data_IF_502530507070
#
_entry.id   IF_502530507070
#
_cell.length_a   1.000
_cell.length_b   1.000
_cell.length_c   1.000
_cell.angle_alpha   90.00
_cell.angle_beta   90.00
_cell.angle_gamma   90.00
#
_symmetry.space_group_name_H-M   'P 1'
#
loop_
_entity.id
_entity.type
_entity.pdbx_description
1 polymer ?
#
# COMPACT_ATOMS: atom_id res chain seq x y z
N UNK A 1 -1.91 12.31 27.54
CA UNK A 1 -2.16 12.50 26.17
C UNK A 1 -1.18 11.80 25.51
N UNK A 2 -1.24 10.79 24.95
CA UNK A 2 -0.31 10.08 24.09
C UNK A 2 0.03 10.86 22.95
N UNK A 3 1.26 11.17 22.20
CA UNK A 3 0.58 12.04 21.16
C UNK A 3 0.54 11.17 19.34
N UNK A 4 0.38 11.43 18.75
CA UNK A 4 0.11 10.33 17.21
C UNK A 4 0.89 10.68 16.72
N UNK A 5 1.49 11.13 16.34
CA UNK A 5 3.02 11.73 15.93
C UNK A 5 3.77 12.59 16.47
N UNK A 6 5.29 12.75 16.39
CA UNK A 6 6.16 13.42 16.80
C UNK A 6 5.96 14.21 15.74
N UNK A 7 5.44 15.16 15.38
CA UNK A 7 4.99 16.25 14.46
C UNK A 7 5.49 17.50 15.64
N UNK A 8 5.53 18.63 15.70
CA UNK A 8 5.78 20.09 16.14
C UNK A 8 4.32 20.84 15.74
N UNK A 9 3.75 21.42 16.75
CA UNK A 9 2.16 21.59 16.47
C UNK A 9 2.27 22.70 14.89
N UNK A 10 3.28 23.39 14.51
CA UNK A 10 3.33 24.27 13.19
C UNK A 10 3.01 22.95 12.22
N UNK A 11 4.29 21.75 12.32
CA UNK A 11 4.14 20.87 11.23
C UNK A 11 2.68 20.04 10.97
N UNK A 12 2.16 20.07 12.47
CA UNK A 12 0.77 19.60 12.37
C UNK A 12 0.08 20.07 11.36
N UNK A 13 -0.12 21.79 11.74
CA UNK A 13 -0.87 22.63 11.24
C UNK A 13 -1.17 22.29 9.59
N UNK A 14 0.44 22.51 9.24
CA UNK A 14 0.87 22.19 7.81
C UNK A 14 0.38 20.84 7.28
N UNK A 15 0.65 19.87 7.72
CA UNK A 15 0.29 18.66 7.20
C UNK A 15 -1.17 18.29 7.18
N UNK A 16 -2.37 18.79 8.35
CA UNK A 16 -3.56 19.18 8.30
C UNK A 16 -4.35 19.48 7.28
N UNK A 17 -4.00 20.26 5.97
CA UNK A 17 -4.68 20.85 5.17
C UNK A 17 -4.97 19.35 4.24
N UNK A 18 -6.40 19.51 3.33
CA UNK A 18 -6.69 18.42 2.30
C UNK A 18 -6.22 18.79 1.31
N UNK A 19 -5.17 19.53 1.33
CA UNK A 19 -4.61 19.40 -0.42
C UNK A 19 -2.99 19.67 -0.36
N UNK A 20 -2.34 18.37 -0.55
CA UNK A 20 -0.94 18.88 -0.52
C UNK A 20 -0.60 18.68 -2.12
N UNK A 21 0.35 19.68 -2.96
CA UNK A 21 0.58 20.44 -4.20
C UNK A 21 2.09 19.80 -3.91
N UNK A 22 2.80 19.56 -3.12
CA UNK A 22 4.08 19.51 -2.73
C UNK A 22 4.31 17.75 -3.29
N UNK A 23 3.54 16.77 -3.62
CA UNK A 23 4.14 15.87 -3.50
C UNK A 23 3.63 14.81 -5.16
N UNK A 24 4.52 14.18 -5.43
CA UNK A 24 5.18 13.46 -6.88
C UNK A 24 5.81 12.29 -6.58
N UNK A 25 6.02 11.85 -8.22
CA UNK A 25 6.80 10.78 -8.68
C UNK A 25 7.48 11.25 -8.93
N UNK A 26 8.85 10.67 -8.50
CA UNK A 26 10.43 11.07 -8.82
C UNK A 26 10.46 10.43 -10.19
N UNK A 27 11.69 10.42 -11.14
CA UNK A 27 11.74 9.84 -12.49
C UNK A 27 12.22 8.60 -12.35
N UNK A 28 12.71 7.79 -11.50
CA UNK A 28 13.09 6.43 -11.25
C UNK A 28 11.70 6.02 -10.62
N UNK A 29 10.61 6.46 -9.63
CA UNK A 29 9.40 6.30 -9.55
C UNK A 29 8.56 6.14 -11.05
N UNK A 30 8.79 6.31 -11.64
CA UNK A 30 7.85 6.57 -13.14
C UNK A 30 8.05 5.87 -14.34
N UNK A 31 9.76 5.48 -14.01
CA UNK A 31 10.14 4.17 -14.43
C UNK A 31 9.82 2.60 -14.64
N UNK A 32 9.36 2.90 -13.38
CA UNK A 32 8.55 1.49 -12.85
C UNK A 32 7.43 1.18 -13.68
N UNK A 33 7.53 -0.45 -14.21
CA UNK A 33 6.23 -0.40 -14.56
C UNK A 33 5.21 -1.17 -13.84
N UNK A 34 4.15 -0.60 -13.27
CA UNK A 34 3.31 -0.86 -12.89
C UNK A 34 1.85 -0.05 -13.02
N UNK A 35 0.59 -0.59 -13.16
CA UNK A 35 -0.58 0.18 -13.52
C UNK A 35 -1.15 1.38 -12.53
N UNK A 36 -1.29 0.78 -11.58
CA UNK A 36 -1.25 2.21 -10.75
C UNK A 36 -0.92 1.89 -9.20
N UNK A 37 0.46 3.23 -9.40
CA UNK A 37 1.09 3.43 -8.02
C UNK A 37 1.29 4.73 -7.29
N UNK A 38 1.09 4.86 -6.10
CA UNK A 38 1.60 6.69 -5.69
C UNK A 38 2.83 6.37 -5.21
N UNK A 39 2.88 8.25 -5.35
CA UNK A 39 4.75 8.12 -4.87
C UNK A 39 4.91 7.61 -3.83
N UNK A 40 5.99 7.65 -3.69
CA UNK A 40 6.74 7.22 -1.91
C UNK A 40 6.38 8.57 -1.00
N UNK A 41 6.55 10.05 -1.72
CA UNK A 41 6.68 10.89 -0.95
C UNK A 41 5.11 11.64 -0.29
N UNK A 42 3.83 10.79 -0.69
CA UNK A 42 2.72 10.86 -0.02
C UNK A 42 2.43 9.59 1.08
N UNK A 43 3.38 8.42 0.74
CA UNK A 43 3.48 7.83 1.86
C UNK A 43 3.69 8.09 3.30
N UNK A 44 5.55 8.86 2.57
CA UNK A 44 6.27 9.63 3.54
C UNK A 44 5.04 10.23 4.68
N UNK A 45 4.68 11.20 3.90
CA UNK A 45 3.51 12.07 4.51
C UNK A 45 2.71 11.75 5.26
N UNK A 46 1.90 10.94 5.07
CA UNK A 46 1.15 9.90 5.98
C UNK A 46 1.53 9.47 6.68
N UNK A 47 2.25 8.53 6.44
CA UNK A 47 3.64 8.09 7.68
C UNK A 47 3.50 9.10 8.50
N UNK A 48 4.54 10.11 8.35
CA UNK A 48 5.42 11.35 8.97
C UNK A 48 3.65 12.10 10.01
N UNK A 49 2.16 12.27 9.36
CA UNK A 49 0.76 12.68 10.03
C UNK A 49 0.96 11.60 10.65
N UNK A 50 0.57 10.14 10.30
CA UNK A 50 -0.14 9.77 11.65
C UNK A 50 -0.01 8.70 11.72
N UNK A 51 1.59 8.84 12.71
CA UNK A 51 2.29 7.78 12.75
C UNK A 51 3.25 8.02 13.28
N UNK A 52 4.05 7.41 14.57
CA UNK A 52 5.07 7.91 14.85
C UNK A 52 6.35 7.13 14.38
N UNK A 53 7.67 7.50 14.85
CA UNK A 53 8.87 6.85 13.76
C UNK A 53 9.47 5.41 14.94
N UNK A 54 9.53 4.55 13.93
CA UNK A 54 9.86 3.14 14.76
C UNK A 54 8.21 2.05 14.71
N UNK A 55 7.12 2.44 13.85
CA UNK A 55 5.69 1.69 14.42
C UNK A 55 5.97 1.32 12.89
N UNK A 56 4.85 0.17 12.87
CA UNK A 56 4.99 -1.34 12.20
C UNK A 56 3.63 -0.91 11.51
N UNK A 57 4.00 -1.13 10.27
CA UNK A 57 2.83 -0.49 8.95
C UNK A 57 2.46 -1.62 8.08
N UNK A 58 1.34 -2.29 8.11
CA UNK A 58 0.76 -2.96 6.86
C UNK A 58 0.56 -2.21 5.62
N UNK A 59 0.81 -3.43 4.45
CA UNK A 59 0.19 -3.02 3.40
C UNK A 59 -0.38 -4.36 2.76
N UNK A 60 -1.56 -4.78 2.86
CA UNK A 60 -2.16 -5.99 2.13
C UNK A 60 -2.03 -6.04 0.48
N UNK A 61 -2.14 -4.82 -0.03
CA UNK A 61 -2.18 -4.43 -1.53
C UNK A 61 -0.65 -3.68 -2.11
N UNK A 62 1.01 -4.44 -1.34
CA UNK A 62 2.15 -3.72 -1.68
C UNK A 62 2.32 -3.60 -3.11
N UNK A 63 1.81 -4.21 -4.39
CA UNK A 63 2.12 -3.76 -5.81
C UNK A 63 4.18 -3.59 -5.67
N UNK A 64 4.64 -2.76 -5.99
CA UNK A 64 6.06 -2.82 -5.98
C UNK A 64 6.47 -2.06 -4.93
N UNK A 65 5.56 -1.93 -4.16
CA UNK A 65 6.26 -1.71 -2.64
C UNK A 65 6.72 -0.21 -2.05
N UNK A 66 5.92 0.39 -2.67
CA UNK A 66 6.47 2.06 -2.97
C UNK A 66 5.69 2.28 -0.98
N UNK A 67 4.78 1.86 -0.45
CA UNK A 67 4.79 1.84 1.29
C UNK A 67 6.07 1.37 1.70
N UNK A 68 6.12 0.22 1.28
CA UNK A 68 7.67 -0.21 2.22
C UNK A 68 8.85 0.82 2.21
N UNK A 69 8.87 0.95 0.87
CA UNK A 69 10.52 1.85 0.72
C UNK A 69 9.97 2.70 1.49
N UNK A 70 8.79 4.05 1.42
CA UNK A 70 8.37 5.05 2.62
C UNK A 70 9.18 4.36 4.03
N UNK A 71 8.29 3.34 4.57
CA UNK A 71 8.49 2.57 5.54
C UNK A 71 9.76 2.52 5.99
N UNK A 72 10.55 2.06 5.28
CA UNK A 72 12.19 2.18 5.23
C UNK A 72 12.58 3.02 5.57
N UNK A 73 12.61 4.35 4.87
CA UNK A 73 13.19 5.51 4.13
C UNK A 73 13.15 6.25 5.97
N UNK A 74 11.76 5.66 6.83
CA UNK A 74 11.49 6.47 8.30
C UNK A 74 11.86 5.45 9.14
N UNK A 75 12.74 4.66 8.77
CA UNK A 75 13.16 3.96 9.75
C UNK A 75 12.24 3.07 10.67
N UNK A 76 11.16 2.83 10.18
CA UNK A 76 9.94 2.05 10.51
C UNK A 76 9.97 0.35 10.27
N UNK A 77 8.97 -0.28 10.67
CA UNK A 77 8.63 -1.80 10.62
C UNK A 77 7.74 -1.73 9.89
N UNK A 78 7.72 -2.96 9.18
CA UNK A 78 6.64 -2.68 7.65
C UNK A 78 6.31 -4.68 7.35
N UNK A 79 5.26 -4.87 7.18
CA UNK A 79 4.95 -5.90 6.15
C UNK A 79 3.95 -5.55 4.95
N UNK A 80 4.46 -5.95 4.08
CA UNK A 80 3.79 -5.62 2.34
C UNK A 80 3.25 -7.35 1.72
N UNK A 81 2.39 -7.12 1.78
CA UNK A 81 1.83 -8.42 1.01
C UNK A 81 1.17 -8.27 -0.57
N UNK A 82 1.81 -8.81 -1.17
CA UNK A 82 1.25 -8.73 -2.80
C UNK A 82 1.30 -10.14 -3.42
N UNK A 83 0.39 -10.28 -4.31
CA UNK A 83 -0.31 -11.68 -5.11
C UNK A 83 0.67 -12.13 -6.46
N UNK A 84 1.28 -10.66 -7.10
CA UNK A 84 2.23 -10.83 -8.01
C UNK A 84 3.72 -11.29 -7.10
N UNK A 85 4.17 -12.30 -7.49
CA UNK A 85 5.48 -12.54 -7.63
C UNK A 85 6.34 -11.29 -8.18
N UNK A 86 6.35 -11.29 -8.99
CA UNK A 86 7.04 -10.41 -9.86
C UNK A 86 6.85 -8.57 -9.06
N UNK A 87 6.37 -8.07 -8.59
CA UNK A 87 5.56 -7.23 -7.97
C UNK A 87 6.77 -7.50 -6.54
N UNK A 88 6.39 -8.12 -5.84
CA UNK A 88 6.76 -8.44 -4.57
C UNK A 88 8.58 -8.81 -4.74
N UNK A 89 8.96 -9.11 -5.82
CA UNK A 89 10.07 -9.58 -6.31
C UNK A 89 11.15 -7.72 -6.46
N UNK A 90 10.39 -6.87 -7.15
CA UNK A 90 10.80 -5.20 -7.26
C UNK A 90 10.23 -4.94 -5.93
N UNK A 91 9.64 -5.27 -4.99
CA UNK A 91 9.71 -4.09 -3.89
C UNK A 91 10.70 -4.51 -3.38
N UNK A 92 11.14 -6.04 -2.87
CA UNK A 92 12.57 -6.34 -2.54
C UNK A 92 14.17 -5.74 -2.79
N UNK A 93 13.60 -5.63 -4.12
CA UNK A 93 14.98 -5.35 -4.76
C UNK A 93 15.18 -3.37 -4.13
N UNK A 94 14.22 -3.02 -3.67
CA UNK A 94 14.23 -1.43 -3.32
C UNK A 94 14.10 -1.36 -2.25
N UNK A 95 14.50 -2.09 -1.07
CA UNK A 95 14.23 -2.03 0.14
C UNK A 95 15.85 -2.63 0.98
N UNK A 96 16.72 -2.79 -0.08
CA UNK A 96 18.52 -3.32 0.40
C UNK A 96 18.53 -3.96 1.41
N UNK A 97 17.06 -5.19 1.20
CA UNK A 97 17.33 -6.43 2.21
C UNK A 97 17.37 -5.76 3.52
N UNK A 98 16.30 -4.38 4.02
CA UNK A 98 16.38 -4.15 5.35
C UNK A 98 15.35 -5.42 6.38
N UNK A 99 16.27 -5.84 7.33
CA UNK A 99 15.76 -7.06 8.14
C UNK A 99 13.92 -6.16 8.87
N UNK A 100 13.66 -5.31 8.75
CA UNK A 100 12.34 -4.44 9.58
C UNK A 100 11.13 -4.44 8.54
N UNK A 101 11.70 -4.92 7.42
CA UNK A 101 10.68 -4.67 6.17
C UNK A 101 11.06 -6.17 5.78
N UNK A 102 9.37 -6.70 5.92
CA UNK A 102 8.84 -7.78 5.21
C UNK A 102 8.10 -8.01 4.16
N UNK A 103 8.28 -8.37 2.90
CA UNK A 103 7.92 -8.54 1.99
C UNK A 103 6.83 -9.93 1.53
N UNK A 104 5.94 -10.28 1.82
CA UNK A 104 5.07 -11.54 1.62
C UNK A 104 4.72 -11.57 0.12
N UNK A 105 4.81 -12.90 -0.80
CA UNK A 105 3.80 -13.25 -2.06
C UNK A 105 3.11 -14.30 -1.28
N UNK A 106 2.03 -13.92 -1.75
CA UNK A 106 0.97 -14.12 -1.04
C UNK A 106 -0.68 -13.45 -1.31
N UNK A 107 -1.44 -14.67 -1.28
CA UNK A 107 -2.75 -13.67 -0.93
C UNK A 107 -3.25 -13.49 0.18
N UNK A 108 -3.62 -12.14 0.07
CA UNK A 108 -3.48 -10.83 1.26
C UNK A 108 -4.89 -11.79 1.98
N UNK A 109 -5.73 -12.49 1.81
CA UNK A 109 -6.70 -12.97 2.96
C UNK A 109 -5.97 -14.04 3.44
N UNK A 110 -5.41 -14.99 2.91
CA UNK A 110 -4.81 -15.93 3.20
C UNK A 110 -3.48 -15.57 4.08
N UNK A 111 -2.47 -14.64 4.42
CA UNK A 111 -1.69 -13.82 4.62
C UNK A 111 -1.75 -13.20 5.76
N UNK A 112 -2.67 -12.29 5.99
CA UNK A 112 -3.54 -12.00 6.96
C UNK A 112 -3.90 -12.65 8.25
N UNK A 113 -4.42 -13.59 8.00
CA UNK A 113 -4.36 -14.80 8.78
C UNK A 113 -3.70 -15.37 9.89
N UNK A 114 -2.01 -15.26 9.06
CA UNK A 114 -1.39 -16.05 9.83
C UNK A 114 -0.63 -14.40 10.63
N UNK A 115 -0.93 -13.13 10.73
CA UNK A 115 -0.12 -12.51 11.26
C UNK A 115 -0.41 -12.09 12.46
N UNK A 116 0.27 -11.74 13.34
CA UNK A 116 -0.19 -11.58 14.47
C UNK A 116 -0.98 -10.36 14.96
N UNK A 117 -2.52 -10.75 15.68
CA UNK A 117 -3.65 -9.56 16.04
C UNK A 117 -3.03 -8.36 17.24
N UNK A 118 -3.33 -7.36 16.85
CA UNK A 118 -2.77 -6.11 17.43
C UNK A 118 -1.51 -5.76 17.50
N UNK A 119 -1.11 -6.03 16.32
CA UNK A 119 0.17 -6.24 16.41
C UNK A 119 0.78 -4.56 15.18
N UNK A 120 0.35 -4.36 14.04
CA UNK A 120 0.36 -3.52 13.61
C UNK A 120 0.22 -1.55 13.93
N UNK A 121 0.29 -0.60 13.52
CA UNK A 121 0.20 0.94 13.91
C UNK A 121 -0.55 1.21 13.25
N UNK A 122 -0.32 0.81 12.11
CA UNK A 122 -1.06 1.66 10.78
C UNK A 122 -1.20 0.74 9.62
N UNK A 123 -2.27 0.70 8.72
CA UNK A 123 -2.10 0.42 7.38
C UNK A 123 -2.50 1.47 6.37
N UNK A 124 -1.47 1.17 5.43
CA UNK A 124 -1.58 2.28 4.15
C UNK A 124 -1.43 1.54 3.23
N UNK A 125 -2.55 1.58 2.43
CA UNK A 125 -2.45 0.73 1.21
C UNK A 125 -3.00 1.13 -0.09
N UNK A 126 -3.62 0.86 -1.16
CA UNK A 126 -4.30 1.02 -2.31
C UNK A 126 -4.81 -0.14 -2.54
N UNK A 127 -5.85 -0.76 -2.85
CA UNK A 127 -6.32 -2.32 -3.38
C UNK A 127 -7.34 -1.86 -4.92
N UNK A 128 -6.32 -2.90 -5.73
CA UNK A 128 -7.62 -3.35 -7.11
C UNK A 128 -8.99 -1.55 -7.08
N UNK A 129 -8.69 -1.49 -8.27
CA UNK A 129 -9.96 -0.58 -8.66
C UNK A 129 -11.30 -0.89 -9.33
N UNK A 130 -11.37 -2.25 -9.05
CA UNK A 130 -12.08 -3.42 -9.17
C UNK A 130 -12.28 -3.48 -10.76
N UNK A 131 -12.41 -3.63 -11.56
CA UNK A 131 -12.77 -4.29 -13.30
C UNK A 131 -12.25 -2.88 -14.30
N UNK A 132 -12.01 -1.78 -13.45
CA UNK A 132 -11.30 -0.81 -14.35
C UNK A 132 -10.56 -1.19 -15.31
N UNK A 133 -9.55 -1.63 -14.74
CA UNK A 133 -7.82 -2.10 -15.67
C UNK A 133 -8.51 -3.19 -16.50
N UNK A 134 -9.54 -3.90 -16.71
CA UNK A 134 -9.97 -4.26 -17.84
C UNK A 134 -10.84 -4.06 -18.46
N UNK A 135 -11.49 -2.52 -18.34
CA UNK A 135 -12.49 -1.76 -19.29
C UNK A 135 -11.63 -0.91 -20.36
N UNK A 136 -12.18 -0.96 -21.68
CA UNK A 136 -11.41 -0.53 -23.00
C UNK A 136 -10.81 1.09 -22.53
N UNK A 137 -10.05 1.48 -22.16
CA UNK A 137 -9.80 2.91 -22.19
C UNK A 137 -10.02 3.28 -23.67
N UNK A 138 -11.15 4.25 -23.53
CA UNK A 138 -11.38 5.58 -24.77
C UNK A 138 -10.38 6.27 -25.40
N UNK A 139 -9.84 7.42 -24.04
CA UNK A 139 -8.73 7.80 -24.44
C UNK A 139 -7.30 8.19 -25.20
N UNK A 140 -6.56 7.09 -24.93
CA UNK A 140 -5.11 7.06 -24.95
C UNK A 140 -4.68 5.83 -26.10
N UNK A 141 -5.66 5.00 -26.23
CA UNK A 141 -5.52 3.81 -27.18
C UNK A 141 -4.14 3.00 -26.87
N UNK A 142 -4.12 2.79 -25.59
CA UNK A 142 -3.49 1.74 -24.59
C UNK A 142 -3.64 0.23 -24.46
N UNK A 143 -2.77 -0.21 -24.48
CA UNK A 143 -3.05 -1.80 -24.28
C UNK A 143 -3.75 -2.04 -22.79
N UNK A 144 -4.22 -2.57 -22.42
CA UNK A 144 -4.98 -2.99 -20.99
C UNK A 144 -4.17 -3.88 -20.30
N UNK A 145 -3.83 -3.21 -19.14
CA UNK A 145 -2.47 -3.78 -18.24
C UNK A 145 -3.26 -3.99 -16.84
N UNK A 146 -3.39 -5.28 -16.76
CA UNK A 146 -4.07 -5.46 -15.57
C UNK A 146 -2.78 -6.22 -14.33
N UNK A 147 -3.76 -5.93 -13.20
CA UNK A 147 -2.53 -6.39 -11.89
C UNK A 147 -2.09 -8.17 -12.26
N UNK A 148 -2.98 -8.78 -12.37
CA UNK A 148 -2.70 -10.32 -12.85
C UNK A 148 -3.89 -10.92 -13.86
N UNK A 149 -3.71 -12.31 -14.23
CA UNK A 149 -4.81 -13.27 -14.58
C UNK A 149 -5.03 -14.12 -13.16
N UNK A 150 -4.86 -14.11 -11.67
CA UNK A 150 -5.47 -15.04 -10.90
C UNK A 150 -6.96 -14.56 -10.66
N UNK A 151 -7.64 -15.68 -10.85
CA UNK A 151 -8.63 -15.79 -9.79
C UNK A 151 -9.37 -15.11 -8.74
N UNK A 152 -7.83 -14.68 -7.90
CA UNK A 152 -7.45 -14.37 -6.13
C UNK A 152 -7.46 -13.04 -6.56
N UNK A 153 -7.25 -12.08 -7.56
CA UNK A 153 -7.18 -10.70 -7.81
C UNK A 153 -8.31 -10.39 -7.37
N UNK A 154 -8.60 -9.34 -6.61
CA UNK A 154 -9.81 -8.76 -6.79
C UNK A 154 -10.10 -7.60 -7.92
N UNK A 155 -8.98 -7.36 -8.85
CA UNK A 155 -9.15 -6.62 -9.78
C UNK A 155 -9.83 -7.42 -11.26
N UNK A 156 -10.39 -8.78 -10.54
CA UNK A 156 -11.09 -9.30 -12.01
C UNK A 156 -12.06 -9.70 -11.43
N UNK A 157 -12.80 -9.54 -10.18
CA UNK A 157 -14.48 -9.86 -9.71
C UNK A 157 -15.07 -8.84 -11.08
N UNK A 158 -15.94 -9.27 -11.60
CA UNK A 158 -16.60 -8.74 -12.45
C UNK A 158 -18.01 -8.19 -11.77
N UNK A 159 -18.13 -8.73 -10.83
CA UNK A 159 -19.84 -7.91 -10.14
C UNK A 159 -19.24 -6.87 -8.99
N UNK A 160 -19.84 -5.86 -8.99
CA UNK A 160 -19.49 -4.68 -8.28
C UNK A 160 -19.33 -5.09 -6.33
N UNK A 161 -20.78 -5.87 -6.33
CA UNK A 161 -21.14 -5.90 -4.83
C UNK A 161 -20.42 -7.11 -4.50
N UNK A 162 -19.87 -8.43 -5.21
CA UNK A 162 -19.02 -9.04 -4.64
C UNK A 162 -17.76 -8.66 -4.86
N UNK A 163 -17.25 -7.51 -5.66
CA UNK A 163 -15.75 -6.51 -4.84
C UNK A 163 -15.94 -5.97 -3.81
N UNK A 164 -16.74 -5.57 -3.33
CA UNK A 164 -17.08 -4.31 -2.10
C UNK A 164 -17.03 -5.19 -1.17
N UNK A 165 -18.04 -6.58 -0.93
CA UNK A 165 -17.95 -7.58 0.00
C UNK A 165 -16.45 -8.15 -0.10
N UNK A 166 -16.09 -8.51 -0.89
CA UNK A 166 -14.75 -8.82 -0.21
C UNK A 166 -13.70 -7.81 0.00
N UNK A 167 -13.63 -7.15 -0.91
CA UNK A 167 -12.83 -6.03 -0.01
C UNK A 167 -13.04 -5.68 1.43
N UNK A 168 -14.85 -5.44 1.90
CA UNK A 168 -14.76 -5.00 3.24
C UNK A 168 -14.23 -6.56 4.11
N UNK A 169 -14.44 -7.79 3.36
CA UNK A 169 -14.16 -8.77 4.51
C UNK A 169 -12.63 -8.82 4.52
N UNK A 170 -11.85 -8.21 3.71
CA UNK A 170 -10.30 -8.14 3.76
C UNK A 170 -10.03 -6.94 5.00
N UNK A 171 -10.64 -6.23 4.78
CA UNK A 171 -10.37 -4.70 5.99
C UNK A 171 -11.15 -4.89 7.45
N UNK A 172 -11.80 -6.28 7.49
CA UNK A 172 -11.98 -6.68 8.86
C UNK A 172 -10.80 -7.89 9.29
N UNK A 173 -9.82 -8.33 8.08
CA UNK A 173 -9.38 -9.49 8.52
C UNK A 173 -8.05 -8.18 9.10
N UNK A 174 -7.68 -6.68 8.18
CA UNK A 174 -6.56 -5.78 8.64
C UNK A 174 -7.05 -5.10 9.79
N UNK A 175 -8.27 -4.89 10.27
CA UNK A 175 -8.74 -4.28 11.27
C UNK A 175 -8.46 -5.52 12.88
N UNK A 176 -8.11 -7.14 12.32
CA UNK A 176 -7.47 -7.83 13.52
C UNK A 176 -6.23 -7.64 13.97
N UNK A 177 -5.55 -7.33 12.40
CA UNK A 177 -3.87 -6.89 12.91
C UNK A 177 -3.74 -5.34 13.46
N UNK A 178 -4.96 -4.61 12.91
CA UNK A 178 -4.27 -3.63 14.11
C UNK A 178 -4.19 -3.49 15.39
N UNK A 179 -3.86 -2.36 16.36
CA UNK A 179 -3.85 -2.14 17.70
C UNK A 179 -4.84 -1.06 18.26
#
# INVERSE_FOLDING_TARGET
MVKLNDLTGKEWLQNSFSIWRDLGKTKEEKALKHPASYSISLCEKLLHTFSKQGRNVLDPFNGIGTTMVATHNLKSKGTGIDLSAEFSQIAKSRIDNDKNIKIITGDSFEELDKLKENSYDICITSPPYWDILNMKRSADRKENINYSNSKKDLGNVSDYNDFITLLGDLFEKVNKCLK
#
